data_IF_485781063355
#
_entry.id   IF_485781063355
#
_cell.length_a   1.000
_cell.length_b   1.000
_cell.length_c   1.000
_cell.angle_alpha   90.00
_cell.angle_beta   90.00
_cell.angle_gamma   90.00
#
_symmetry.space_group_name_H-M   'P 1'
#
loop_
_entity.id
_entity.type
_entity.pdbx_description
1 polymer ?
#
# COMPACT_ATOMS: atom_id res chain seq x y z
N UNK A 1 -3.12 -17.53 1.85
CA UNK A 1 -3.31 -16.24 2.23
C UNK A 1 -4.43 -15.18 1.59
N UNK A 2 -5.05 -14.42 2.13
CA UNK A 2 -6.38 -13.33 1.81
C UNK A 2 -5.37 -12.15 1.04
N UNK A 3 -5.24 -12.58 -0.36
CA UNK A 3 -5.10 -10.71 -0.98
C UNK A 3 -5.13 -9.89 -0.14
N UNK A 4 -6.14 -9.30 0.34
CA UNK A 4 -5.86 -8.45 1.06
C UNK A 4 -5.24 -7.99 2.45
N UNK A 5 -5.10 -9.72 3.33
CA UNK A 5 -3.79 -9.33 3.98
C UNK A 5 -2.37 -8.78 3.54
N UNK A 6 -2.18 -9.16 2.16
CA UNK A 6 -1.04 -8.65 1.47
C UNK A 6 -0.99 -7.41 0.93
N UNK A 7 -1.94 -6.95 0.51
CA UNK A 7 -2.06 -5.51 0.02
C UNK A 7 -2.21 -4.92 1.20
N UNK A 8 -2.86 -4.56 2.85
CA UNK A 8 -2.47 -4.35 3.65
C UNK A 8 -0.97 -3.77 4.16
N UNK A 9 -0.39 -5.10 4.04
CA UNK A 9 0.90 -5.10 4.85
C UNK A 9 1.74 -4.20 3.88
N UNK A 10 1.30 -4.36 2.56
CA UNK A 10 2.46 -3.25 1.62
C UNK A 10 2.05 -1.78 2.02
N UNK A 11 1.00 -1.47 1.98
CA UNK A 11 0.60 0.00 2.82
C UNK A 11 1.34 0.14 3.88
N UNK A 12 1.13 -0.25 4.90
CA UNK A 12 1.62 -0.32 6.45
C UNK A 12 3.62 -0.51 6.10
N UNK A 13 3.82 -1.29 5.40
CA UNK A 13 5.14 -1.23 5.00
C UNK A 13 5.58 0.21 3.79
N UNK A 14 4.26 0.47 2.98
CA UNK A 14 4.93 1.57 2.31
C UNK A 14 4.79 3.09 3.64
N UNK A 15 3.41 3.26 4.12
CA UNK A 15 3.51 4.04 5.21
C UNK A 15 4.94 4.50 6.77
N UNK A 16 5.63 3.07 6.60
CA UNK A 16 6.61 2.53 7.36
C UNK A 16 8.09 3.56 6.54
N UNK A 17 8.16 3.17 5.42
CA UNK A 17 9.13 3.51 4.78
C UNK A 17 9.18 5.17 4.35
N UNK A 18 8.21 6.06 3.91
CA UNK A 18 7.92 6.89 4.02
C UNK A 18 8.14 8.11 5.47
N UNK A 19 7.59 7.84 6.76
CA UNK A 19 7.99 8.22 7.84
C UNK A 19 9.07 7.52 8.02
N UNK A 20 10.12 6.74 7.87
CA UNK A 20 11.43 6.62 8.24
C UNK A 20 12.42 7.70 8.06
N UNK A 21 11.87 8.51 6.90
CA UNK A 21 12.90 9.61 6.23
C UNK A 21 12.95 10.97 7.26
N UNK A 22 11.99 11.07 7.65
CA UNK A 22 11.85 12.22 8.52
C UNK A 22 12.24 11.80 9.80
N UNK A 23 11.93 10.25 10.36
CA UNK A 23 12.66 10.16 11.31
C UNK A 23 13.96 10.22 11.64
N UNK A 24 14.65 9.38 10.45
CA UNK A 24 16.15 9.94 10.19
C UNK A 24 16.63 11.07 10.47
N UNK A 25 15.45 11.80 9.35
CA UNK A 25 16.13 13.72 9.58
C UNK A 25 15.85 13.98 10.96
N UNK A 26 14.99 13.23 11.89
CA UNK A 26 14.32 14.13 13.15
C UNK A 26 15.52 13.52 14.10
N UNK A 27 15.88 12.28 13.70
CA UNK A 27 17.48 11.52 14.51
C UNK A 27 18.76 12.47 14.54
N UNK A 28 19.23 12.88 12.97
CA UNK A 28 20.22 13.64 12.77
C UNK A 28 20.00 14.86 13.53
N UNK A 29 19.23 16.05 13.69
CA UNK A 29 18.46 16.81 14.00
C UNK A 29 18.36 17.34 15.76
N UNK A 30 18.17 15.75 16.23
CA UNK A 30 17.76 15.76 17.48
C UNK A 30 19.36 16.38 18.37
N UNK A 31 20.36 16.44 18.17
CA UNK A 31 21.54 16.76 18.40
C UNK A 31 22.35 18.41 18.11
N UNK A 32 21.27 18.93 17.81
CA UNK A 32 21.32 20.83 17.55
C UNK A 32 20.45 20.91 18.27
N UNK A 33 21.20 22.42 18.66
CA UNK A 33 20.34 23.43 20.18
C UNK A 33 19.31 24.00 19.02
N UNK A 34 19.67 24.48 17.87
CA UNK A 34 18.84 25.09 17.20
C UNK A 34 18.18 24.81 15.87
N UNK A 35 16.89 24.65 15.73
CA UNK A 35 16.29 24.04 14.85
C UNK A 35 16.04 25.07 13.75
N UNK A 36 16.15 25.09 12.49
CA UNK A 36 16.24 25.65 11.21
C UNK A 36 15.58 25.26 10.41
N UNK A 37 14.47 25.86 9.57
CA UNK A 37 13.46 24.78 8.01
C UNK A 37 14.95 24.65 7.22
N UNK A 38 16.04 25.23 7.13
CA UNK A 38 17.15 25.22 6.13
C UNK A 38 18.36 24.22 6.44
N UNK A 39 18.10 23.86 8.12
CA UNK A 39 19.33 22.76 8.33
C UNK A 39 18.48 21.69 8.38
N UNK A 40 17.08 21.61 8.74
CA UNK A 40 16.25 20.45 8.27
C UNK A 40 16.41 19.97 7.09
N UNK A 41 16.20 20.69 5.91
CA UNK A 41 16.12 20.36 4.50
C UNK A 41 17.42 19.68 4.26
N UNK A 42 18.42 20.94 4.75
CA UNK A 42 19.97 20.01 4.51
C UNK A 42 20.00 18.79 4.71
N UNK A 43 19.34 17.86 6.26
CA UNK A 43 19.24 16.96 6.54
C UNK A 43 18.53 15.92 6.14
N UNK A 44 17.28 16.45 5.47
CA UNK A 44 16.43 15.76 4.36
C UNK A 44 17.33 15.46 2.94
N UNK A 45 18.37 16.41 2.32
CA UNK A 45 18.97 16.19 0.85
C UNK A 45 19.97 14.92 1.51
N UNK A 46 21.10 14.96 3.11
CA UNK A 46 21.78 14.18 3.35
C UNK A 46 21.85 12.97 3.51
N UNK A 47 20.14 12.71 3.61
CA UNK A 47 19.53 11.18 3.45
C UNK A 47 18.79 10.61 2.30
N UNK A 48 19.13 11.64 1.52
CA UNK A 48 18.76 11.43 -0.01
C UNK A 48 17.65 10.95 -0.33
N UNK A 49 17.41 11.01 -1.95
CA UNK A 49 15.97 11.09 -2.46
C UNK A 49 15.27 9.46 -2.56
N UNK A 50 16.31 8.77 -2.46
CA UNK A 50 16.24 7.10 -2.71
C UNK A 50 15.26 6.27 -1.76
N UNK A 51 15.01 6.59 -0.57
CA UNK A 51 13.74 6.03 0.26
C UNK A 51 12.21 6.22 0.09
N UNK A 52 12.41 7.84 -0.66
CA UNK A 52 11.19 8.83 -0.55
C UNK A 52 10.74 8.14 -2.55
N UNK A 53 11.49 7.82 -3.38
CA UNK A 53 11.06 6.98 -5.07
C UNK A 53 10.51 6.09 -4.05
N UNK A 54 11.20 5.31 -3.71
CA UNK A 54 10.81 3.34 -2.88
C UNK A 54 9.50 3.60 -2.65
N UNK A 55 9.51 4.69 -1.52
CA UNK A 55 7.98 4.77 -1.05
C UNK A 55 7.10 4.91 -1.73
N UNK A 56 7.09 5.85 -2.73
CA UNK A 56 6.29 6.15 -3.53
C UNK A 56 5.91 5.00 -4.95
N UNK A 57 6.75 4.38 -5.27
CA UNK A 57 6.49 3.29 -6.08
C UNK A 57 6.07 2.13 -5.13
N UNK A 58 6.23 1.78 -4.35
CA UNK A 58 5.85 0.64 -3.28
C UNK A 58 4.19 1.35 -2.68
N UNK A 59 4.20 2.69 -2.58
CA UNK A 59 2.94 2.90 -2.55
C UNK A 59 2.06 2.40 -3.39
N UNK A 60 2.18 3.39 -4.76
CA UNK A 60 1.03 2.88 -6.22
C UNK A 60 1.26 1.41 -6.11
N UNK A 61 1.90 0.60 -5.83
CA UNK A 61 2.17 -1.12 -6.12
C UNK A 61 1.22 -1.79 -4.89
N UNK A 62 1.30 -1.07 -3.94
CA UNK A 62 0.32 -0.92 -2.72
C UNK A 62 -1.57 -0.99 -3.18
N UNK A 63 -1.47 0.18 -3.43
CA UNK A 63 -3.06 0.79 -3.59
C UNK A 63 -3.21 -0.20 -5.08
N UNK A 64 -2.59 -0.38 -5.93
CA UNK A 64 -3.36 -1.44 -6.86
C UNK A 64 -3.67 -2.66 -6.41
N UNK A 65 -2.98 -3.04 -5.71
CA UNK A 65 -2.93 -4.42 -5.44
C UNK A 65 -4.10 -4.45 -4.67
N UNK A 66 -4.83 -3.87 -3.77
CA UNK A 66 -6.34 -3.47 -2.98
C UNK A 66 -7.24 -3.55 -3.81
N UNK A 67 -7.07 -2.66 -4.42
CA UNK A 67 -7.97 -2.02 -5.66
C UNK A 67 -8.40 -3.09 -6.20
N UNK A 68 -7.22 -4.62 -6.96
CA UNK A 68 -7.69 -5.49 -7.49
C UNK A 68 -8.27 -6.25 -6.53
N UNK A 69 -7.95 -6.63 -5.25
CA UNK A 69 -8.13 -7.62 -4.65
C UNK A 69 -9.73 -7.13 -3.85
N UNK A 70 -10.11 -6.09 -3.83
CA UNK A 70 -11.13 -5.39 -3.71
C UNK A 70 -12.57 -5.77 -4.98
N UNK A 71 -12.19 -5.34 -5.80
CA UNK A 71 -12.68 -6.04 -7.17
C UNK A 71 -13.00 -7.34 -7.11
N UNK A 72 -11.87 -8.07 -7.67
CA UNK A 72 -12.34 -9.63 -7.63
C UNK A 72 -13.00 -10.63 -6.52
N UNK A 73 -13.13 -9.41 -5.20
CA UNK A 73 -14.21 -10.52 -4.51
C UNK A 73 -15.79 -10.75 -4.86
N UNK A 74 -16.33 -8.91 -5.44
CA UNK A 74 -17.87 -9.11 -5.87
C UNK A 74 -17.89 -9.76 -7.01
N UNK A 75 -16.68 -9.95 -7.85
CA UNK A 75 -16.85 -10.65 -9.46
C UNK A 75 -17.26 -12.05 -8.79
N UNK A 76 -16.12 -12.96 -7.99
CA UNK A 76 -16.24 -14.12 -8.09
C UNK A 76 -17.45 -14.67 -7.43
N UNK A 77 -18.51 -14.03 -6.10
CA UNK A 77 -19.33 -13.91 -5.97
C UNK A 77 -20.68 -14.13 -6.95
N UNK A 78 -21.02 -12.85 -7.90
CA UNK A 78 -21.83 -13.00 -8.86
C UNK A 78 -21.77 -13.89 -9.59
N UNK A 79 -20.39 -14.14 -10.19
CA UNK A 79 -19.63 -15.76 -11.42
C UNK A 79 -20.50 -16.77 -11.08
N UNK A 80 -20.47 -16.98 -9.08
CA UNK A 80 -21.12 -18.12 -8.59
C UNK A 80 -22.04 -18.56 -8.34
N UNK A 81 -23.15 -17.26 -8.20
CA UNK A 81 -24.58 -16.91 -8.13
C UNK A 81 -25.00 -17.54 -9.53
N UNK A 82 -24.53 -16.60 -10.90
CA UNK A 82 -24.21 -16.88 -12.01
C UNK A 82 -24.09 -18.40 -12.58
N UNK A 83 -23.29 -19.28 -12.00
CA UNK A 83 -23.74 -20.59 -11.94
C UNK A 83 -24.54 -21.17 -11.88
N UNK A 84 -24.50 -21.39 -10.51
CA UNK A 84 -25.49 -22.18 -9.85
C UNK A 84 -26.89 -21.70 -9.80
N UNK A 85 -27.82 -20.87 -10.63
CA UNK A 85 -29.05 -20.27 -11.08
C UNK A 85 -28.64 -21.50 -12.42
N UNK A 86 -27.71 -21.44 -13.26
CA UNK A 86 -27.76 -22.13 -14.32
C UNK A 86 -27.85 -23.12 -14.33
N UNK A 87 -27.18 -23.79 -13.21
CA UNK A 87 -27.01 -25.03 -13.19
C UNK A 87 -28.20 -25.87 -12.67
N UNK A 88 -29.40 -25.01 -11.81
CA UNK A 88 -30.50 -25.46 -11.57
C UNK A 88 -31.71 -25.00 -12.40
N UNK A 89 -31.21 -24.35 -13.52
CA UNK A 89 -32.49 -24.19 -14.66
C UNK A 89 -32.07 -25.40 -15.37
N UNK A 90 -31.17 -25.81 -16.09
CA UNK A 90 -30.94 -27.04 -16.61
C UNK A 90 -31.50 -28.46 -15.80
N UNK A 91 -31.68 -28.32 -15.18
CA UNK A 91 -31.99 -29.68 -13.45
C UNK A 91 -33.36 -29.94 -13.85
N UNK A 92 -33.89 -28.61 -14.01
CA UNK A 92 -35.82 -28.42 -14.17
C UNK A 92 -36.52 -29.19 -15.64
N UNK A 93 -35.53 -28.81 -16.53
CA UNK A 93 -35.59 -28.82 -17.87
C UNK A 93 -35.12 -30.52 -18.66
N UNK A 94 -34.76 -31.16 -17.35
CA UNK A 94 -34.95 -32.51 -17.77
C UNK A 94 -36.04 -33.04 -16.94
#
# INVERSE_FOLDING_TARGET
MHRRTAGIALLCISAFLYGIRYIAAAIIGSGLTSWNQLLFQTMLDAVGDAPLELSRIAFIAGVIYLVIAEFEMPIKRTVREMRNNWNADDSKSQ
#
